data_IF_183460865452
#
_entry.id   IF_183460865452
#
_cell.length_a   1.000
_cell.length_b   1.000
_cell.length_c   1.000
_cell.angle_alpha   90.00
_cell.angle_beta   90.00
_cell.angle_gamma   90.00
#
_symmetry.space_group_name_H-M   'P 1'
#
loop_
_entity.id
_entity.type
_entity.pdbx_description
1 polymer ?
#
# COMPACT_ATOMS: atom_id res chain seq x y z
N UNK A 1 28.79 -31.70 -13.85
CA UNK A 1 27.33 -31.36 -13.09
C UNK A 1 27.36 -30.35 -12.35
N UNK A 2 26.93 -29.10 -13.10
CA UNK A 2 27.33 -28.15 -12.08
C UNK A 2 25.79 -27.86 -11.34
N UNK A 3 26.15 -27.88 -9.65
CA UNK A 3 24.84 -27.01 -9.12
C UNK A 3 24.96 -25.41 -9.79
N UNK A 4 23.56 -25.16 -10.55
CA UNK A 4 23.34 -24.43 -10.59
C UNK A 4 22.22 -23.81 -9.42
N UNK A 5 22.52 -23.35 -8.41
CA UNK A 5 21.51 -23.01 -7.32
C UNK A 5 20.45 -22.53 -7.90
N UNK A 6 19.21 -23.42 -7.89
CA UNK A 6 18.24 -22.43 -8.80
C UNK A 6 17.64 -21.95 -7.40
N UNK A 7 17.05 -20.43 -7.86
CA UNK A 7 16.64 -19.63 -6.79
C UNK A 7 14.60 -20.30 -6.27
N UNK A 8 14.54 -20.93 -7.42
CA UNK A 8 13.19 -21.43 -6.64
C UNK A 8 13.09 -22.74 -7.18
N UNK A 9 12.05 -23.92 -5.96
CA UNK A 9 11.91 -24.91 -7.05
C UNK A 9 10.26 -25.03 -7.94
N UNK A 10 9.93 -25.37 -8.40
CA UNK A 10 8.58 -25.34 -9.49
C UNK A 10 7.37 -26.44 -8.59
N UNK A 11 6.71 -26.33 -8.14
CA UNK A 11 5.26 -27.42 -8.30
C UNK A 11 5.08 -28.12 -8.91
N UNK A 12 5.29 -29.17 -9.27
CA UNK A 12 5.10 -30.56 -10.39
C UNK A 12 2.97 -31.06 -9.73
N UNK A 13 2.29 -31.18 -10.58
CA UNK A 13 2.06 -30.07 -11.91
C UNK A 13 2.06 -29.02 -11.34
N UNK A 14 2.05 -27.85 -12.29
CA UNK A 14 1.97 -26.51 -12.57
C UNK A 14 0.39 -26.52 -12.16
N UNK A 15 -0.07 -25.41 -10.99
CA UNK A 15 -1.55 -25.36 -11.50
C UNK A 15 -2.04 -24.37 -12.74
N UNK A 16 -3.75 -24.96 -12.58
CA UNK A 16 -3.99 -23.60 -13.42
C UNK A 16 -4.16 -22.16 -13.29
N UNK A 17 -3.56 -21.05 -14.14
CA UNK A 17 -3.75 -20.18 -13.37
C UNK A 17 -4.19 -18.93 -14.51
N UNK A 18 -4.83 -19.59 -16.03
CA UNK A 18 -5.65 -18.90 -17.04
C UNK A 18 -6.72 -18.62 -16.61
N UNK A 19 -7.60 -17.73 -16.69
CA UNK A 19 -8.71 -17.00 -16.93
C UNK A 19 -9.87 -17.77 -18.03
N UNK A 20 -10.78 -17.95 -18.41
CA UNK A 20 -11.34 -18.66 -19.06
C UNK A 20 -11.46 -17.71 -20.53
N UNK A 21 -11.06 -16.14 -20.25
CA UNK A 21 -11.12 -15.17 -21.11
C UNK A 21 -9.93 -14.79 -22.25
N UNK A 22 -8.80 -15.72 -21.53
CA UNK A 22 -7.40 -15.24 -21.99
C UNK A 22 -6.47 -14.31 -21.64
N UNK A 23 -7.14 -13.49 -20.46
CA UNK A 23 -6.59 -12.43 -19.80
C UNK A 23 -5.59 -13.01 -18.72
N UNK A 24 -4.27 -12.51 -18.68
CA UNK A 24 -3.85 -12.74 -18.03
C UNK A 24 -3.20 -12.76 -16.68
N UNK A 25 -3.12 -13.58 -15.93
CA UNK A 25 -3.54 -13.18 -14.15
C UNK A 25 -2.68 -11.77 -13.36
N UNK A 26 -3.54 -11.23 -12.55
CA UNK A 26 -2.16 -10.25 -11.49
C UNK A 26 -1.23 -10.94 -10.82
N UNK A 27 0.00 -10.50 -10.29
CA UNK A 27 0.81 -10.95 -9.58
C UNK A 27 0.21 -10.35 -8.10
N UNK A 28 -0.46 -10.33 -7.13
CA UNK A 28 -0.05 -9.81 -5.98
C UNK A 28 1.29 -10.00 -5.25
N UNK A 29 1.64 -9.33 -4.73
CA UNK A 29 3.19 -9.00 -3.65
C UNK A 29 2.81 -8.75 -2.17
N UNK A 30 3.03 -9.54 -0.91
CA UNK A 30 3.27 -8.90 0.00
C UNK A 30 4.59 -9.85 1.01
N UNK A 31 5.56 -9.09 0.99
CA UNK A 31 6.65 -9.49 1.51
C UNK A 31 6.82 -9.00 3.12
N UNK A 32 7.22 -9.60 4.17
CA UNK A 32 7.34 -9.61 5.33
C UNK A 32 8.70 -9.39 6.07
N UNK A 33 9.09 -7.71 6.16
CA UNK A 33 10.83 -7.51 6.67
C UNK A 33 10.74 -5.82 7.18
N UNK A 34 10.52 -5.24 5.62
CA UNK A 34 10.97 -3.81 5.42
C UNK A 34 9.84 -2.80 6.68
N UNK A 35 8.86 -2.94 6.31
CA UNK A 35 8.22 -2.05 7.15
C UNK A 35 6.51 -2.79 6.88
N UNK A 36 6.01 -3.38 8.05
CA UNK A 36 4.89 -4.07 8.41
C UNK A 36 4.27 -3.58 9.53
N UNK A 37 3.70 -2.45 9.25
CA UNK A 37 3.29 -1.58 10.46
C UNK A 37 1.88 -2.42 10.78
N UNK A 38 1.06 -2.44 11.69
CA UNK A 38 -0.26 -3.16 11.98
C UNK A 38 0.03 -4.45 11.36
N UNK A 39 0.88 -5.38 11.20
CA UNK A 39 0.81 -6.55 10.33
C UNK A 39 0.07 -6.41 9.51
N UNK A 40 0.05 -5.54 8.45
CA UNK A 40 -1.17 -5.30 7.52
C UNK A 40 -0.71 -6.43 6.33
N UNK A 41 0.86 -6.38 6.12
CA UNK A 41 0.57 -7.49 4.92
C UNK A 41 0.86 -8.41 5.28
N UNK A 42 1.71 -9.29 6.49
CA UNK A 42 1.16 -10.99 6.84
C UNK A 42 -0.15 -10.84 6.95
N UNK A 43 -1.02 -10.24 7.74
CA UNK A 43 -2.80 -9.89 7.56
C UNK A 43 -3.03 -10.49 6.13
N UNK A 44 -2.96 -9.81 5.68
CA UNK A 44 -3.54 -9.84 3.89
C UNK A 44 -3.18 -10.74 3.34
N UNK A 45 -1.80 -11.31 3.37
CA UNK A 45 -1.43 -12.63 2.30
C UNK A 45 -1.92 -13.64 3.41
N UNK A 46 -1.93 -13.91 4.43
CA UNK A 46 -2.33 -14.91 5.25
C UNK A 46 -3.99 -15.22 4.98
N UNK A 47 -4.74 -14.23 5.12
CA UNK A 47 -6.11 -13.88 5.05
C UNK A 47 -6.49 -14.58 3.38
N UNK A 48 -5.84 -13.84 2.43
CA UNK A 48 -6.21 -14.93 0.96
C UNK A 48 -5.44 -16.03 0.83
N UNK A 49 -4.51 -16.76 1.43
CA UNK A 49 -3.84 -17.95 1.34
C UNK A 49 -5.33 -18.91 2.51
N UNK A 50 -5.64 -18.15 3.54
CA UNK A 50 -6.27 -19.15 4.18
C UNK A 50 -8.03 -19.06 4.05
N UNK A 51 -8.41 -17.85 3.20
CA UNK A 51 -9.62 -18.17 2.79
C UNK A 51 -9.75 -18.68 1.38
N UNK A 52 -9.23 -18.12 0.79
CA UNK A 52 -9.60 -18.84 -1.05
C UNK A 52 -8.77 -20.45 -1.08
N UNK A 53 -8.66 -20.70 -2.00
CA UNK A 53 -8.11 -21.84 -2.80
C UNK A 53 -6.91 -21.25 -3.51
N UNK A 54 -5.63 -21.89 -2.36
CA UNK A 54 -4.35 -21.92 -2.74
C UNK A 54 -3.57 -22.78 -3.14
N UNK A 55 -3.27 -23.00 -4.43
CA UNK A 55 -1.88 -23.78 -5.09
C UNK A 55 -1.06 -23.34 -4.81
N UNK A 56 0.55 -23.82 -4.56
CA UNK A 56 1.81 -23.82 -4.91
C UNK A 56 2.42 -24.10 -6.04
N UNK A 57 2.73 -22.49 -6.47
CA UNK A 57 3.11 -22.58 -8.12
C UNK A 57 4.63 -22.76 -7.42
N UNK A 58 6.11 -22.28 -6.68
CA UNK A 58 6.91 -21.97 -6.35
C UNK A 58 7.38 -21.44 -5.47
N UNK A 59 8.30 -21.89 -4.65
CA UNK A 59 9.16 -22.29 -3.73
C UNK A 59 10.62 -21.94 -3.19
N UNK A 60 11.12 -20.32 -3.38
CA UNK A 60 11.99 -19.90 -3.09
C UNK A 60 13.09 -20.41 -2.21
N UNK A 61 14.17 -20.53 -2.35
CA UNK A 61 15.23 -20.79 -1.41
C UNK A 61 15.42 -20.21 -0.05
N UNK A 62 15.03 -19.87 0.43
CA UNK A 62 14.90 -19.45 1.87
C UNK A 62 16.24 -19.72 2.65
N UNK A 63 16.81 -20.86 2.27
CA UNK A 63 18.02 -20.69 3.11
C UNK A 63 19.05 -19.80 2.37
N UNK A 64 19.25 -19.40 0.76
CA UNK A 64 20.23 -18.77 0.49
C UNK A 64 19.52 -16.88 0.18
N UNK A 65 18.37 -16.87 1.11
CA UNK A 65 17.95 -15.36 0.95
C UNK A 65 17.72 -15.16 2.26
N UNK A 66 17.78 -15.58 3.28
CA UNK A 66 17.14 -15.11 4.84
C UNK A 66 18.88 -15.44 5.96
N UNK A 67 18.93 -14.09 6.81
CA UNK A 67 19.73 -13.75 7.48
C UNK A 67 19.29 -14.75 8.40
N UNK A 68 19.13 -15.39 8.78
CA UNK A 68 18.86 -16.55 10.41
C UNK A 68 19.09 -16.03 11.53
N UNK A 69 20.32 -15.53 11.42
CA UNK A 69 20.55 -14.58 12.75
C UNK A 69 20.04 -13.30 13.13
N UNK A 70 19.47 -12.74 12.30
CA UNK A 70 18.86 -11.28 12.15
C UNK A 70 17.37 -11.47 12.58
N UNK A 71 16.67 -12.88 11.70
CA UNK A 71 15.30 -13.32 11.87
C UNK A 71 15.77 -14.73 12.41
N UNK A 72 15.67 -14.89 13.93
CA UNK A 72 15.47 -16.37 14.35
C UNK A 72 14.28 -16.70 14.27
N UNK A 73 13.88 -17.97 13.37
CA UNK A 73 12.47 -18.79 13.69
C UNK A 73 12.35 -18.72 14.95
N UNK A 74 10.93 -19.17 15.13
CA UNK A 74 9.99 -19.31 16.67
C UNK A 74 10.41 -20.76 16.59
N UNK A 75 10.91 -21.65 17.87
CA UNK A 75 10.57 -22.65 17.92
C UNK A 75 10.52 -23.35 19.16
N UNK A 76 9.14 -23.85 18.90
CA UNK A 76 8.33 -24.62 20.38
C UNK A 76 8.84 -25.64 21.46
N UNK A 77 9.14 -25.22 22.51
CA UNK A 77 9.80 -26.21 23.31
C UNK A 77 8.52 -26.56 24.14
N UNK A 78 8.13 -27.97 24.26
CA UNK A 78 7.03 -28.57 24.80
C UNK A 78 8.09 -29.16 26.01
N UNK A 79 8.07 -29.06 27.20
CA UNK A 79 8.67 -29.21 28.47
C UNK A 79 9.67 -29.69 28.58
N UNK A 80 10.23 -31.20 27.28
CA UNK A 80 11.38 -31.31 27.62
C UNK A 80 12.10 -31.34 26.20
N UNK A 81 11.81 -31.12 24.92
CA UNK A 81 11.78 -31.79 23.84
C UNK A 81 11.69 -30.10 23.19
N UNK A 82 12.26 -29.70 21.73
CA UNK A 82 11.96 -29.33 20.95
C UNK A 82 10.67 -29.77 19.90
N UNK A 83 9.82 -29.40 19.76
CA UNK A 83 8.36 -30.19 19.17
C UNK A 83 8.10 -29.09 17.80
N UNK A 84 8.14 -28.10 17.39
CA UNK A 84 7.95 -27.51 16.24
C UNK A 84 8.99 -26.40 16.14
N UNK A 85 9.05 -26.04 14.68
CA UNK A 85 9.94 -25.10 14.15
C UNK A 85 8.89 -24.40 13.15
N UNK A 86 8.72 -22.64 13.23
CA UNK A 86 8.07 -22.25 12.30
C UNK A 86 9.10 -21.82 11.28
N UNK A 87 9.01 -22.51 10.33
CA UNK A 87 10.21 -22.47 9.14
C UNK A 87 9.97 -21.25 8.47
N UNK A 88 11.01 -20.42 7.92
CA UNK A 88 10.53 -19.30 6.79
C UNK A 88 10.17 -19.50 5.82
N UNK A 89 9.00 -19.10 4.41
CA UNK A 89 8.59 -18.97 3.77
C UNK A 89 8.61 -18.13 2.75
N UNK A 90 8.92 -18.35 1.48
CA UNK A 90 8.89 -17.36 0.38
C UNK A 90 8.48 -18.16 -0.51
N UNK A 91 6.92 -18.02 -1.16
CA UNK A 91 6.54 -18.89 -1.82
C UNK A 91 5.66 -17.90 -2.96
N UNK A 92 5.44 -18.43 -4.16
CA UNK A 92 4.52 -17.89 -5.48
C UNK A 92 3.39 -18.99 -5.06
N UNK A 93 2.32 -18.74 -5.02
CA UNK A 93 0.88 -19.28 -4.89
C UNK A 93 -0.04 -18.63 -6.28
N UNK A 94 -0.60 -19.54 -6.60
CA UNK A 94 -2.05 -19.65 -7.41
C UNK A 94 -3.13 -19.36 -6.86
N UNK A 95 -3.69 -18.61 -6.77
CA UNK A 95 -4.94 -17.95 -5.83
C UNK A 95 -6.49 -18.46 -6.28
N UNK A 96 -7.56 -18.22 -6.42
CA UNK A 96 -8.49 -17.75 -7.56
C UNK A 96 -9.43 -17.54 -5.85
N UNK A 97 -10.23 -16.54 -6.85
CA UNK A 97 -11.63 -15.31 -5.75
C UNK A 97 -12.44 -16.51 -5.80
N UNK A 98 -13.72 -15.73 -5.30
CA UNK A 98 -14.65 -15.92 -4.99
C UNK A 98 -15.35 -16.36 -6.21
N UNK A 99 -15.14 -15.60 -7.76
CA UNK A 99 -15.92 -16.13 -8.32
C UNK A 99 -15.05 -17.23 -9.67
N UNK A 100 -13.85 -17.61 -9.02
CA UNK A 100 -13.07 -18.22 -9.53
C UNK A 100 -12.13 -17.75 -10.56
N UNK A 101 -12.20 -16.17 -11.13
CA UNK A 101 -10.76 -15.92 -11.29
C UNK A 101 -9.18 -15.86 -10.48
N UNK A 102 -8.43 -16.66 -11.60
CA UNK A 102 -7.26 -17.00 -10.77
C UNK A 102 -6.20 -15.37 -11.07
N UNK A 103 -5.28 -15.53 -9.99
CA UNK A 103 -4.38 -14.76 -9.62
C UNK A 103 -3.18 -15.23 -8.71
N UNK A 104 -2.08 -14.70 -8.90
CA UNK A 104 -0.92 -14.58 -8.44
C UNK A 104 -0.56 -14.25 -7.24
N UNK A 105 0.16 -14.90 -5.79
CA UNK A 105 0.37 -14.07 -4.81
C UNK A 105 1.50 -14.50 -4.52
N UNK A 106 2.57 -13.34 -4.02
CA UNK A 106 3.74 -14.11 -3.87
C UNK A 106 3.65 -13.35 -2.34
N UNK A 107 3.95 -14.70 -1.15
CA UNK A 107 4.35 -13.71 0.14
C UNK A 107 5.28 -14.78 0.90
N UNK A 108 5.44 -14.48 2.07
CA UNK A 108 6.58 -14.60 2.80
C UNK A 108 7.68 -13.50 3.24
N UNK A 109 8.22 -14.33 3.76
CA UNK A 109 9.61 -13.15 4.70
C UNK A 109 10.45 -12.60 3.15
N UNK A 110 10.32 -11.08 3.04
CA UNK A 110 10.92 -10.46 2.36
C UNK A 110 12.91 -11.01 2.29
N UNK A 111 13.58 -10.91 1.37
CA UNK A 111 14.98 -12.05 1.41
C UNK A 111 15.68 -10.56 1.75
N UNK A 112 16.63 -11.03 2.58
CA UNK A 112 17.89 -10.43 3.24
C UNK A 112 18.88 -9.99 1.91
N UNK A 113 19.37 -11.16 1.32
CA UNK A 113 20.04 -11.30 0.24
C UNK A 113 19.59 -11.50 -1.24
N UNK A 114 20.63 -11.24 -2.22
CA UNK A 114 20.09 -10.76 -3.69
C UNK A 114 19.31 -10.78 -3.99
N UNK A 115 18.43 -9.26 -3.40
CA UNK A 115 17.46 -8.79 -4.28
C UNK A 115 17.67 -8.57 -5.87
N UNK A 116 18.52 -8.45 -6.58
CA UNK A 116 18.38 -8.37 -7.99
C UNK A 116 18.69 -9.63 -8.36
N UNK A 117 18.90 -10.94 -7.65
CA UNK A 117 18.85 -12.12 -8.42
C UNK A 117 17.01 -12.66 -8.10
N UNK A 118 17.16 -12.60 -7.06
CA UNK A 118 15.12 -12.55 -6.33
C UNK A 118 13.93 -11.99 -7.57
N UNK A 119 14.50 -10.40 -7.59
CA UNK A 119 13.81 -9.51 -8.82
C UNK A 119 13.48 -10.19 -9.86
N UNK A 120 14.89 -10.79 -10.62
CA UNK A 120 14.85 -11.03 -11.73
C UNK A 120 14.15 -12.23 -11.84
N UNK A 121 14.24 -13.23 -10.83
CA UNK A 121 13.09 -14.47 -10.93
C UNK A 121 12.06 -14.13 -10.18
N UNK A 122 11.61 -13.23 -10.45
CA UNK A 122 10.32 -13.33 -9.87
C UNK A 122 9.59 -12.41 -11.55
N UNK A 123 10.21 -12.05 -12.10
CA UNK A 123 10.05 -11.14 -12.97
C UNK A 123 9.79 -12.39 -14.49
N UNK A 124 10.76 -13.16 -14.51
CA UNK A 124 11.18 -14.02 -15.35
C UNK A 124 9.67 -15.39 -15.12
N UNK A 125 9.01 -15.53 -13.80
CA UNK A 125 8.49 -16.03 -13.56
C UNK A 125 6.89 -15.60 -14.21
N UNK A 126 6.85 -14.22 -13.30
CA UNK A 126 5.45 -13.20 -14.62
C UNK A 126 5.43 -13.47 -15.67
N UNK A 127 7.10 -13.23 -16.32
CA UNK A 127 6.47 -13.13 -17.98
C UNK A 127 6.25 -15.00 -18.15
N UNK A 128 6.61 -15.68 -18.03
CA UNK A 128 6.01 -17.02 -18.34
C UNK A 128 4.80 -17.48 -18.02
N UNK A 129 4.19 -16.84 -16.56
CA UNK A 129 2.74 -16.71 -16.27
C UNK A 129 1.88 -16.21 -16.91
N UNK A 130 2.77 -14.95 -17.54
CA UNK A 130 1.85 -13.79 -18.69
C UNK A 130 0.82 -13.23 -17.60
N UNK A 131 1.46 -12.61 -16.33
CA UNK A 131 1.21 -11.90 -15.98
C UNK A 131 0.81 -10.13 -16.15
N UNK A 132 -0.39 -10.00 -15.79
CA UNK A 132 -0.81 -8.75 -16.95
C UNK A 132 -0.20 -7.31 -15.54
N UNK A 133 -0.33 -7.95 -14.47
CA UNK A 133 -0.07 -6.29 -13.69
C UNK A 133 0.19 -7.09 -12.38
N UNK A 134 1.35 -5.86 -11.30
CA UNK A 134 2.03 -6.87 -10.41
C UNK A 134 1.46 -5.32 -9.27
N UNK A 135 0.98 -5.90 -8.67
CA UNK A 135 0.33 -5.27 -7.38
C UNK A 135 1.22 -5.46 -6.03
N UNK A 136 2.03 -4.48 -5.48
CA UNK A 136 2.57 -4.29 -4.11
C UNK A 136 1.64 -3.86 -2.75
N UNK A 137 2.21 -4.91 -2.12
CA UNK A 137 1.09 -4.44 -0.43
C UNK A 137 2.34 -3.83 0.60
N UNK A 138 2.15 -3.04 0.99
CA UNK A 138 2.44 -2.12 1.72
C UNK A 138 2.22 -1.69 3.02
N UNK A 139 2.59 -1.06 4.25
CA UNK A 139 1.65 -0.46 5.29
C UNK A 139 3.10 0.40 6.36
N UNK A 140 2.58 1.91 6.57
CA UNK A 140 3.33 2.46 6.66
C UNK A 140 2.88 3.67 8.21
N UNK A 141 3.74 3.59 9.16
CA UNK A 141 3.02 3.79 10.54
C UNK A 141 2.67 5.47 10.63
N UNK A 142 2.07 6.00 10.46
CA UNK A 142 1.69 7.57 10.64
C UNK A 142 1.25 8.00 12.01
N UNK A 143 1.77 9.30 12.12
CA UNK A 143 0.46 10.41 12.85
C UNK A 143 -0.67 10.30 12.67
N UNK A 144 -1.73 9.54 12.84
CA UNK A 144 -3.42 9.86 12.63
C UNK A 144 -3.95 8.54 13.63
N UNK A 145 -4.89 9.27 13.72
CA UNK A 145 -5.72 8.22 14.81
C UNK A 145 -6.72 6.72 14.04
N UNK A 146 -7.02 5.65 15.25
CA UNK A 146 -7.28 4.31 14.89
C UNK A 146 -9.31 4.88 13.86
N UNK A 147 -9.49 6.18 15.06
CA UNK A 147 -11.17 6.69 15.05
C UNK A 147 -11.10 7.12 13.73
N UNK A 148 -10.25 7.23 12.58
CA UNK A 148 -10.81 7.60 11.03
C UNK A 148 -10.69 6.73 10.11
N UNK A 149 -11.35 7.09 9.06
CA UNK A 149 -10.95 6.43 7.91
C UNK A 149 -9.55 6.34 7.37
N UNK A 150 -8.82 4.81 7.20
CA UNK A 150 -7.43 4.83 6.85
C UNK A 150 -7.29 5.09 5.66
N UNK A 151 -6.15 6.25 5.58
CA UNK A 151 -5.40 6.70 4.57
C UNK A 151 -4.72 5.52 3.39
N UNK A 152 -4.74 5.64 2.43
CA UNK A 152 -3.43 4.89 1.10
C UNK A 152 -2.88 5.67 0.55
N UNK A 153 -1.57 5.39 0.30
CA UNK A 153 -0.93 5.74 -0.73
C UNK A 153 -0.65 4.69 -1.39
N UNK A 154 -1.07 5.19 -2.74
CA UNK A 154 -1.20 4.42 -4.45
C UNK A 154 0.53 5.00 -5.39
N UNK A 155 0.86 4.02 -5.75
CA UNK A 155 1.79 4.53 -6.48
C UNK A 155 1.60 3.44 -7.55
N UNK A 156 2.13 3.60 -8.64
CA UNK A 156 2.05 2.99 -10.38
C UNK A 156 3.15 3.42 -11.00
N UNK A 157 3.66 2.65 -11.77
CA UNK A 157 4.44 3.07 -13.00
C UNK A 157 3.60 3.47 -14.18
N UNK A 158 2.33 3.82 -13.98
CA UNK A 158 1.47 4.42 -15.03
C UNK A 158 1.02 5.62 -14.10
N UNK A 159 0.65 6.58 -14.10
CA UNK A 159 -0.46 7.85 -13.76
C UNK A 159 -1.98 7.33 -13.62
N UNK A 160 -1.74 6.57 -14.84
CA UNK A 160 -3.29 6.08 -15.33
C UNK A 160 -3.98 5.11 -14.85
N UNK A 161 -3.20 4.34 -13.59
CA UNK A 161 -3.13 3.17 -12.89
C UNK A 161 -3.85 3.64 -11.02
N UNK A 162 -3.62 4.91 -11.11
CA UNK A 162 -3.70 5.51 -9.62
C UNK A 162 -4.65 6.51 -9.73
N UNK A 163 -5.69 6.55 -9.03
CA UNK A 163 -6.86 7.41 -8.65
C UNK A 163 -6.02 8.70 -7.90
N UNK A 164 -7.11 10.06 -8.97
CA UNK A 164 -6.70 11.28 -8.62
C UNK A 164 -6.56 11.39 -6.94
N UNK A 165 -5.73 11.93 -6.98
CA UNK A 165 -5.18 12.70 -5.09
C UNK A 165 -4.65 11.29 -4.30
N UNK A 166 -5.03 9.75 -4.68
CA UNK A 166 -4.29 8.68 -3.81
C UNK A 166 -2.56 8.70 -3.86
N UNK A 167 -2.10 9.48 -4.58
CA UNK A 167 -0.54 9.81 -4.73
C UNK A 167 0.36 10.75 -3.83
N UNK A 168 1.19 10.19 -3.27
CA UNK A 168 1.70 10.93 -2.61
C UNK A 168 2.28 12.12 -3.55
N UNK A 169 2.34 13.54 -3.46
CA UNK A 169 2.87 14.74 -3.66
C UNK A 169 4.38 14.95 -3.64
N UNK A 170 5.26 15.64 -4.58
CA UNK A 170 6.48 15.46 -4.82
C UNK A 170 7.54 14.77 -4.53
N UNK A 171 8.63 14.99 -4.19
CA UNK A 171 9.72 13.90 -4.27
C UNK A 171 10.09 13.71 -2.71
N UNK A 172 10.51 11.94 -2.35
CA UNK A 172 10.65 11.75 -1.22
C UNK A 172 12.31 10.47 -1.52
N UNK A 173 12.91 10.70 -0.88
CA UNK A 173 13.81 9.77 -0.77
C UNK A 173 13.31 8.58 0.17
N UNK A 174 13.24 7.53 -0.13
CA UNK A 174 12.96 6.26 1.28
C UNK A 174 13.73 5.07 1.31
N UNK A 175 14.20 4.08 2.13
CA UNK A 175 14.61 3.30 2.33
C UNK A 175 14.01 2.30 1.13
N UNK A 176 14.77 1.42 0.40
CA UNK A 176 14.51 0.74 -0.86
C UNK A 176 14.22 -0.65 -0.05
N UNK A 177 13.15 -1.47 -0.40
CA UNK A 177 12.91 -2.89 -0.21
C UNK A 177 12.83 -3.74 -1.44
N UNK A 178 12.93 -5.26 -1.03
CA UNK A 178 13.10 -6.36 -2.67
C UNK A 178 11.25 -6.05 -2.59
N UNK A 179 10.79 -5.83 -2.48
CA UNK A 179 9.18 -5.85 -2.87
C UNK A 179 9.29 -3.87 -3.51
N UNK A 180 9.70 -3.24 -3.09
CA UNK A 180 9.68 -1.70 -4.21
C UNK A 180 11.07 -1.64 -5.22
N UNK A 181 11.85 -2.65 -5.09
CA UNK A 181 12.74 -3.13 -6.13
C UNK A 181 11.78 -3.69 -7.21
N UNK A 182 11.66 -4.98 -6.83
CA UNK A 182 10.58 -5.51 -7.74
C UNK A 182 9.80 -4.80 -8.87
N UNK A 183 8.48 -3.64 -7.83
CA UNK A 183 8.15 -2.83 -9.05
C UNK A 183 8.98 -1.82 -9.87
N UNK A 184 10.11 -1.68 -9.13
CA UNK A 184 10.79 -0.75 -10.05
C UNK A 184 11.25 -1.50 -11.02
N UNK A 185 11.93 -2.92 -11.09
CA UNK A 185 12.15 -3.49 -12.16
C UNK A 185 11.19 -3.93 -13.16
N UNK A 186 9.93 -4.70 -12.85
CA UNK A 186 8.83 -4.53 -13.58
C UNK A 186 8.67 -4.13 -14.54
N UNK A 187 8.81 -2.55 -14.10
CA UNK A 187 8.45 -0.95 -14.92
C UNK A 187 9.39 -0.96 -15.99
N UNK A 188 10.74 -1.28 -15.27
CA UNK A 188 11.57 -0.55 -16.17
C UNK A 188 11.92 -1.73 -17.32
N UNK A 189 11.16 -3.24 -17.35
CA UNK A 189 10.87 -4.25 -18.40
C UNK A 189 9.96 -4.22 -19.31
N UNK A 190 9.05 -2.97 -18.91
CA UNK A 190 7.66 -2.59 -19.03
C UNK A 190 6.35 -3.12 -18.83
N UNK A 191 6.39 -3.76 -17.79
CA UNK A 191 5.28 -4.54 -17.34
C UNK A 191 4.68 -3.56 -16.18
N UNK A 192 3.52 -3.74 -16.06
CA UNK A 192 2.32 -2.35 -15.52
C UNK A 192 2.88 -3.16 -13.97
N UNK A 193 3.19 -1.79 -13.23
CA UNK A 193 3.05 -2.34 -12.18
C UNK A 193 2.39 -1.10 -10.99
N UNK A 194 2.33 -1.70 -10.04
CA UNK A 194 1.41 -0.52 -8.74
C UNK A 194 1.63 -1.18 -7.40
N UNK A 195 1.39 -0.35 -6.80
CA UNK A 195 1.11 -0.64 -5.24
C UNK A 195 0.55 0.09 -3.85
N UNK A 196 0.20 -0.27 -3.16
CA UNK A 196 -0.97 0.45 -2.24
C UNK A 196 -0.10 0.27 -0.89
N UNK A 197 0.35 1.02 0.14
CA UNK A 197 0.59 1.85 1.12
C UNK A 197 -0.01 2.36 2.20
N UNK A 198 -0.62 1.25 3.10
CA UNK A 198 -1.71 1.99 3.99
C UNK A 198 -1.28 2.28 5.16
N UNK A 199 -1.86 3.69 5.57
CA UNK A 199 -1.22 3.82 6.59
C UNK A 199 -1.92 3.74 8.08
N UNK A 200 -0.93 3.03 8.85
CA UNK A 200 -1.84 2.77 10.03
C UNK A 200 -1.06 3.51 11.51
N UNK A 201 -2.15 4.00 12.12
CA UNK A 201 -1.64 4.63 13.67
C UNK A 201 -0.06 3.89 14.45
N UNK A 202 0.55 5.12 14.40
CA UNK A 202 2.12 4.51 14.69
C UNK A 202 2.02 3.50 16.01
N UNK A 203 0.92 4.17 17.00
CA UNK A 203 0.95 3.25 18.08
C UNK A 203 0.10 2.03 18.16
N UNK A 204 -0.15 1.76 17.25
CA UNK A 204 -0.71 0.35 16.50
C UNK A 204 0.24 -0.67 15.52
N UNK A 205 1.41 -0.01 15.39
CA UNK A 205 2.33 -0.41 14.22
C UNK A 205 2.94 -1.81 14.56
N UNK A 206 3.21 -2.02 15.72
CA UNK A 206 3.40 -3.52 16.65
C UNK A 206 2.21 -4.46 17.05
N UNK A 207 0.90 -4.21 16.78
CA UNK A 207 0.10 -4.55 17.38
C UNK A 207 -0.27 -5.19 16.02
N UNK A 208 -1.37 -6.32 15.94
CA UNK A 208 -2.28 -6.37 14.61
C UNK A 208 -3.30 -5.53 14.70
N UNK A 209 -3.76 -5.26 13.22
CA UNK A 209 -4.39 -4.23 13.26
C UNK A 209 -5.38 -4.50 11.66
N UNK A 210 -6.18 -5.84 11.84
CA UNK A 210 -6.58 -6.19 10.75
C UNK A 210 -7.80 -4.84 10.01
N UNK A 211 -7.90 -4.35 10.72
CA UNK A 211 -8.49 -2.98 9.22
C UNK A 211 -7.29 -2.30 8.46
N UNK A 212 -5.87 -2.67 8.54
CA UNK A 212 -5.41 -2.22 7.63
C UNK A 212 -5.08 -3.21 6.37
N UNK A 213 -5.09 -4.58 6.97
CA UNK A 213 -5.08 -5.22 5.99
C UNK A 213 -6.64 -5.59 5.22
N UNK A 214 -7.46 -5.17 5.92
CA UNK A 214 -8.98 -5.09 5.04
C UNK A 214 -8.54 -3.91 3.53
N UNK A 215 -8.03 -2.64 4.35
CA UNK A 215 -8.43 -1.76 3.61
C UNK A 215 -7.38 -2.18 2.59
N UNK A 216 -6.43 -2.74 2.31
CA UNK A 216 -5.14 -3.13 1.60
C UNK A 216 -5.97 -3.87 0.49
N UNK A 217 -6.62 -4.94 0.94
CA UNK A 217 -7.36 -5.93 0.15
C UNK A 217 -8.69 -5.37 -0.91
N UNK A 218 -9.24 -4.34 -0.18
CA UNK A 218 -10.00 -3.49 -1.06
C UNK A 218 -9.48 -2.69 -2.09
N UNK A 219 -8.62 -2.00 -1.82
CA UNK A 219 -7.74 -1.20 -2.91
C UNK A 219 -6.87 -2.61 -4.19
N UNK A 220 -6.61 -3.65 -3.63
CA UNK A 220 -6.30 -4.80 -4.48
C UNK A 220 -7.36 -5.09 -5.29
N UNK A 221 -9.08 -5.29 -4.58
CA UNK A 221 -10.23 -6.35 -5.24
C UNK A 221 -10.49 -5.17 -6.30
N UNK A 222 -10.52 -3.92 -5.97
CA UNK A 222 -11.06 -2.89 -6.86
C UNK A 222 -9.88 -3.04 -8.36
N UNK A 223 -8.31 -2.74 -7.65
CA UNK A 223 -7.29 -2.45 -8.91
C UNK A 223 -6.89 -3.62 -9.57
N UNK A 224 -7.15 -4.93 -9.37
CA UNK A 224 -7.17 -6.00 -9.98
C UNK A 224 -8.54 -6.46 -10.91
N UNK A 225 -9.89 -6.08 -10.26
CA UNK A 225 -10.79 -6.51 -10.47
C UNK A 225 -10.97 -8.14 -10.13
N UNK A 226 -11.09 -8.23 -8.96
CA UNK A 226 -10.92 -9.62 -8.10
C UNK A 226 -11.96 -9.33 -6.93
N UNK A 227 -12.88 -10.12 -6.64
CA UNK A 227 -13.84 -10.71 -5.76
C UNK A 227 -13.30 -11.26 -4.62
N UNK A 228 -12.57 -10.49 -3.78
CA UNK A 228 -12.19 -11.44 -2.66
C UNK A 228 -13.12 -11.07 -0.98
N UNK A 229 -12.88 -12.33 -0.27
CA UNK A 229 -13.73 -12.40 0.68
C UNK A 229 -13.07 -11.27 2.24
N UNK A 230 -13.70 -10.73 2.66
CA UNK A 230 -13.02 -9.29 3.79
C UNK A 230 -14.18 -9.60 4.76
N UNK A 231 -15.23 -10.13 5.04
CA UNK A 231 -16.13 -10.41 5.26
C UNK A 231 -15.37 -10.52 7.13
N UNK A 232 -14.66 -11.50 7.07
CA UNK A 232 -14.13 -12.03 8.29
C UNK A 232 -12.99 -11.31 8.65
N UNK A 233 -12.27 -10.36 7.81
CA UNK A 233 -11.37 -9.65 8.44
C UNK A 233 -11.52 -8.40 8.88
N UNK A 234 -13.28 -7.51 7.92
CA UNK A 234 -14.19 -6.77 8.72
C UNK A 234 -14.62 -7.03 10.38
N UNK A 235 -14.56 -8.30 10.50
CA UNK A 235 -15.25 -8.70 11.51
C UNK A 235 -14.03 -8.45 12.67
N UNK A 236 -13.09 -8.79 12.29
CA UNK A 236 -11.53 -8.92 12.81
C UNK A 236 -11.54 -7.37 13.52
N UNK A 237 -11.47 -6.81 12.31
CA UNK A 237 -11.10 -5.03 12.32
C UNK A 237 -11.81 -4.24 13.72
N UNK A 238 -13.37 -4.82 13.52
CA UNK A 238 -13.85 -4.40 14.64
C UNK A 238 -14.05 -4.95 15.91
N UNK A 239 -13.29 -6.13 15.97
CA UNK A 239 -13.33 -6.32 17.21
C UNK A 239 -11.60 -6.10 18.06
N UNK A 240 -11.01 -5.94 17.28
CA UNK A 240 -9.38 -5.04 17.37
C UNK A 240 -9.72 -3.32 17.85
N UNK A 241 -11.04 -2.80 16.94
CA UNK A 241 -10.97 -1.27 17.40
C UNK A 241 -12.14 -1.56 18.61
N UNK A 242 -12.72 -2.28 19.01
CA UNK A 242 -13.30 -2.49 20.16
C UNK A 242 -12.39 -1.94 21.34
N UNK A 243 -11.43 -3.34 21.19
CA UNK A 243 -10.26 -3.35 22.50
C UNK A 243 -9.47 -2.31 22.31
N UNK A 244 -8.84 -1.58 21.21
CA UNK A 244 -8.25 -0.71 21.09
C UNK A 244 -9.05 0.72 22.38
N UNK A 245 -10.12 0.82 21.57
CA UNK A 245 -10.85 2.02 22.32
C UNK A 245 -11.29 1.76 24.13
N UNK A 246 -11.64 0.68 24.47
CA UNK A 246 -11.58 0.31 26.08
C UNK A 246 -10.12 0.69 26.50
N UNK A 247 -9.37 0.42 25.68
CA UNK A 247 -7.92 0.69 26.51
C UNK A 247 -7.47 2.29 26.25
N UNK A 248 -8.08 2.60 25.49
CA UNK A 248 -8.07 4.37 25.49
C UNK A 248 -8.78 4.87 26.38
N UNK A 249 -10.10 4.51 26.82
CA UNK A 249 -10.79 5.02 27.46
C UNK A 249 -10.52 4.68 29.16
N UNK A 250 -9.90 3.83 29.12
CA UNK A 250 -9.03 3.88 30.58
C UNK A 250 -7.64 4.84 30.72
N UNK A 251 -7.45 5.69 30.08
CA UNK A 251 -6.23 6.29 30.21
C UNK A 251 -6.50 8.03 29.67
N UNK A 252 -6.71 8.84 30.41
CA UNK A 252 -6.62 10.27 30.14
C UNK A 252 -5.68 11.10 29.22
N UNK A 253 -4.72 10.37 29.36
CA UNK A 253 -3.53 10.76 28.88
C UNK A 253 -3.40 10.14 27.44
N UNK A 254 -3.68 8.60 27.39
CA UNK A 254 -3.78 8.56 25.77
C UNK A 254 -5.14 9.03 25.01
N UNK A 255 -5.64 9.35 25.40
CA UNK A 255 -7.13 9.94 24.84
C UNK A 255 -7.17 11.18 24.75
N UNK A 256 -5.73 12.30 25.32
CA UNK A 256 -5.81 13.31 24.88
C UNK A 256 -4.95 13.12 23.42
N UNK A 257 -3.73 12.33 23.50
CA UNK A 257 -3.12 12.28 22.11
C UNK A 257 -4.08 11.72 21.43
N UNK A 258 -4.64 11.20 21.36
CA UNK A 258 -6.24 10.80 20.49
C UNK A 258 -7.09 11.55 19.69
N UNK A 259 -7.09 12.55 20.43
CA UNK A 259 -8.01 13.77 20.14
C UNK A 259 -7.03 14.65 19.70
N UNK A 260 -5.73 14.99 19.77
CA UNK A 260 -4.51 16.00 19.20
C UNK A 260 -4.64 15.30 17.44
N UNK A 261 -4.78 13.89 17.54
CA UNK A 261 -4.17 13.32 16.30
C UNK A 261 -5.99 13.46 15.20
N UNK A 262 -7.25 12.92 16.18
CA UNK A 262 -8.35 13.61 15.18
C UNK A 262 -8.13 15.20 15.00
N UNK A 263 -8.00 15.67 15.60
CA UNK A 263 -7.88 17.31 14.78
C UNK A 263 -6.84 17.54 14.00
N UNK A 264 -6.17 17.11 13.96
CA UNK A 264 -4.89 17.17 12.80
C UNK A 264 -5.30 16.72 11.85
N UNK A 265 -6.01 15.17 12.06
CA UNK A 265 -6.65 14.65 10.70
C UNK A 265 -7.88 15.26 9.88
N UNK A 266 -8.63 15.60 10.90
CA UNK A 266 -9.86 16.63 10.48
C UNK A 266 -9.51 17.86 9.66
N UNK A 267 -8.46 18.68 9.54
CA UNK A 267 -8.05 19.81 9.43
C UNK A 267 -7.35 19.40 8.19
N UNK A 268 -6.26 18.38 8.19
CA UNK A 268 -6.22 18.14 6.79
C UNK A 268 -6.83 17.72 5.73
N UNK A 269 -7.94 17.17 5.93
CA UNK A 269 -8.86 16.52 5.11
C UNK A 269 -10.23 17.50 4.80
N UNK A 270 -10.17 18.75 6.02
CA UNK A 270 -10.91 19.85 5.00
C UNK A 270 -9.68 20.61 4.26
N UNK A 271 -8.58 20.81 4.56
CA UNK A 271 -7.79 21.74 3.34
C UNK A 271 -7.84 20.75 2.17
N UNK A 272 -7.53 19.79 2.12
CA UNK A 272 -7.22 18.80 0.76
C UNK A 272 -9.00 18.70 -0.14
N UNK A 273 -10.45 18.68 1.16
CA UNK A 273 -11.51 19.07 0.48
C UNK A 273 -11.93 20.17 -0.22
N UNK A 274 -11.29 21.26 0.44
CA UNK A 274 -11.14 22.53 0.13
C UNK A 274 -10.54 22.79 -1.10
N UNK A 275 -9.40 22.24 -1.49
CA UNK A 275 -8.23 22.08 -2.37
C UNK A 275 -9.04 21.44 -3.51
N UNK A 276 -9.52 20.23 -3.65
CA UNK A 276 -10.76 19.28 -4.78
C UNK A 276 -11.17 20.46 -5.12
N UNK A 277 -12.24 21.41 -3.86
CA UNK A 277 -13.20 21.85 -4.17
C UNK A 277 -13.02 22.91 -5.40
N UNK A 278 -12.11 24.00 -5.09
CA UNK A 278 -11.55 25.42 -5.86
C UNK A 278 -11.10 24.62 -6.87
N UNK A 279 -10.43 23.55 -7.58
CA UNK A 279 -10.20 23.20 -8.78
C UNK A 279 -11.01 22.17 -9.03
N UNK A 280 -12.22 21.99 -8.57
CA UNK A 280 -13.15 21.22 -9.64
C UNK A 280 -14.40 22.23 -9.61
N UNK A 281 -13.93 23.84 -9.56
CA UNK A 281 -14.89 24.82 -9.75
C UNK A 281 -14.60 25.20 -11.37
N UNK A 282 -15.67 24.92 -11.90
CA UNK A 282 -15.50 25.45 -13.42
C UNK A 282 -15.46 27.09 -13.44
N UNK A 283 -15.46 27.28 -12.81
CA UNK A 283 -15.26 29.18 -13.50
C UNK A 283 -14.22 29.05 -14.18
N UNK A 284 -14.34 29.86 -15.35
CA UNK A 284 -13.07 30.36 -16.82
C UNK A 284 -11.82 30.67 -15.80
N UNK A 285 -10.89 30.45 -15.57
CA UNK A 285 -9.81 31.08 -14.67
C UNK A 285 -9.84 32.58 -15.44
N UNK A 286 -9.88 33.68 -14.78
CA UNK A 286 -9.65 34.59 -15.48
C UNK A 286 -8.72 34.96 -16.43
N UNK A 287 -9.61 35.48 -17.81
CA UNK A 287 -8.30 35.67 -18.83
C UNK A 287 -7.53 36.61 -18.77
N UNK A 288 -6.27 36.49 -18.88
CA UNK A 288 -5.06 37.38 -18.89
C UNK A 288 -5.18 39.07 -18.92
N UNK A 289 -6.43 38.88 -19.97
CA UNK A 289 -7.32 40.17 -19.88
C UNK A 289 -8.30 40.81 -19.25
N UNK A 290 -8.92 40.00 -19.13
CA UNK A 290 -10.01 40.22 -17.83
C UNK A 290 -8.84 40.97 -16.13
N UNK A 291 -7.86 39.71 -16.10
CA UNK A 291 -6.97 40.73 -14.93
C UNK A 291 -6.04 42.06 -15.10
N UNK A 292 -6.26 41.94 -16.43
CA UNK A 292 -5.51 43.22 -17.30
C UNK A 292 -6.20 44.44 -16.81
N UNK A 293 -7.66 44.55 -17.53
CA UNK A 293 -8.25 44.98 -16.73
C UNK A 293 -8.96 45.79 -15.68
N UNK A 294 -8.78 44.40 -14.85
CA UNK A 294 -9.09 45.01 -12.80
C UNK A 294 -7.72 45.33 -12.46
N UNK A 295 -6.90 45.08 -13.36
CA UNK A 295 -5.34 45.97 -12.56
C UNK A 295 -5.58 47.56 -12.82
N UNK A 296 -5.16 47.87 -14.53
CA UNK A 296 -5.46 48.90 -14.76
C UNK A 296 -6.55 49.72 -13.98
N UNK A 297 -8.10 48.91 -13.60
CA UNK A 297 -9.06 49.94 -13.08
C UNK A 297 -8.81 50.24 -11.88
N UNK A 298 -7.82 48.84 -10.89
CA UNK A 298 -7.24 49.21 -9.47
C UNK A 298 -6.07 50.45 -9.46
N UNK A 299 -5.42 50.81 -10.16
CA UNK A 299 -4.60 51.50 -10.68
C UNK A 299 -4.87 52.92 -10.80
N UNK A 300 -6.38 53.05 -12.04
CA UNK A 300 -6.58 54.28 -11.59
C UNK A 300 -7.51 54.25 -11.05
N UNK A 301 -8.09 54.02 -9.88
CA UNK A 301 -8.71 54.01 -8.55
C UNK A 301 -7.94 54.55 -7.51
N UNK A 302 -6.41 54.25 -7.80
CA UNK A 302 -5.35 54.59 -7.23
C UNK A 302 -4.87 56.21 -7.58
N UNK A 303 -4.88 56.17 -8.89
CA UNK A 303 -4.66 57.59 -9.43
C UNK A 303 -5.85 58.86 -9.05
N UNK A 304 -6.95 58.56 -8.75
CA UNK A 304 -7.68 59.02 -8.62
C UNK A 304 -8.44 59.50 -7.61
N UNK A 305 -7.03 59.27 -6.63
CA UNK A 305 -7.45 59.73 -5.27
C UNK A 305 -5.95 61.00 -4.79
N UNK A 306 -5.62 61.23 -6.18
CA UNK A 306 -4.49 62.04 -5.71
C UNK A 306 -4.42 63.89 -6.31
N UNK A 307 -6.21 64.29 -6.78
CA UNK A 307 -6.00 64.92 -7.81
C UNK A 307 -7.78 65.71 -7.11
N UNK A 308 -7.16 66.40 -5.93
CA UNK A 308 -8.70 67.15 -4.97
C UNK A 308 -8.25 67.73 -4.41
N UNK A 309 -7.27 68.60 -3.56
CA UNK A 309 -7.12 69.57 -2.83
C UNK A 309 -6.08 70.81 -3.30
N UNK A 310 -6.08 71.61 -3.85
CA UNK A 310 -5.25 73.03 -4.17
C UNK A 310 -6.17 74.27 -4.69
N UNK A 311 -7.11 74.56 -3.66
CA UNK A 311 -7.57 75.59 -3.61
C UNK A 311 -7.23 76.91 -2.23
N UNK A 312 -6.35 77.63 -3.03
CA UNK A 312 -6.00 79.22 -3.10
C UNK A 312 -6.33 79.62 -1.93
N UNK A 313 -5.41 80.09 -1.29
CA UNK A 313 -5.83 81.64 -0.07
C UNK A 313 -4.34 82.04 0.73
N UNK A 314 -3.77 82.98 -0.47
CA UNK A 314 -3.09 84.40 -0.08
C UNK A 314 -2.01 84.80 -0.43
#
# INVERSE_FOLDING_TARGET
>A
MTEQSKMYELEFPAPQIFSNDGVGPVLVHGLEGFSDAGHAVKLATTHLRESLESELVASFDVDELIDYRSRRPTMTFKSDHFSDYDAPELNLYAVKDNAGTPFLLLAGMEPDLRWEKFTTAVRLLAEQLGVRRTIGLGSIPMAIPHTRPLGVTAHASDKALVKEGSSWAGDLQVPGSASSLLELRMAQHGHESMGFSVHVPHYLAQTDYPGAAETLLENVSEAAELDLPLAALGEAAARVREQVNEHITGNEEVQSVVQALERQYDTYVAAQEQQSTLLAGDEPLPSGDELGAEFERFLAEQAGLDEGDDTDSK
#
